data_IF_232854564731
#
_entry.id   IF_232854564731
#
_cell.length_a   1.000
_cell.length_b   1.000
_cell.length_c   1.000
_cell.angle_alpha   90.00
_cell.angle_beta   90.00
_cell.angle_gamma   90.00
#
_symmetry.space_group_name_H-M   'P 1'
#
loop_
_entity.id
_entity.type
_entity.pdbx_description
1 polymer ?
#
# COMPACT_ATOMS: atom_id res chain seq x y z
N UNK A 1 11.11 15.17 17.36
CA UNK A 1 10.82 15.03 15.98
C UNK A 1 11.11 13.30 16.10
N UNK A 2 9.78 12.75 16.06
CA UNK A 2 9.98 10.95 16.07
C UNK A 2 10.08 10.47 14.88
N UNK A 3 9.86 10.88 13.81
CA UNK A 3 9.67 10.34 12.75
C UNK A 3 9.94 12.03 11.30
N UNK A 4 10.09 11.43 10.11
CA UNK A 4 9.97 12.80 9.25
C UNK A 4 9.21 13.21 8.69
N UNK A 5 8.04 12.96 9.42
CA UNK A 5 6.15 13.01 9.24
C UNK A 5 5.46 13.62 10.67
N UNK A 6 5.85 13.49 11.35
CA UNK A 6 5.37 13.17 13.38
C UNK A 6 5.83 14.38 13.70
N UNK A 7 5.14 15.55 14.14
CA UNK A 7 5.49 16.22 15.39
C UNK A 7 4.49 16.10 16.53
N UNK A 8 5.16 16.69 17.93
CA UNK A 8 4.57 16.45 19.07
C UNK A 8 4.29 18.08 19.16
N UNK A 9 3.54 18.61 20.28
CA UNK A 9 3.14 19.57 20.51
C UNK A 9 2.77 19.86 21.92
N UNK A 10 2.62 20.64 22.85
CA UNK A 10 2.67 20.88 24.15
C UNK A 10 2.04 22.07 23.95
N UNK A 11 0.61 22.25 24.31
CA UNK A 11 -0.20 23.48 24.40
C UNK A 11 -1.22 24.02 25.85
N UNK A 12 -0.93 24.93 25.91
CA UNK A 12 -1.91 25.25 27.27
C UNK A 12 -3.89 25.29 27.08
N UNK A 13 -4.32 24.44 27.78
CA UNK A 13 -6.06 24.77 27.57
C UNK A 13 -6.49 25.68 27.27
N UNK A 14 -6.30 26.98 27.18
CA UNK A 14 -7.24 28.42 27.01
C UNK A 14 -6.53 28.29 25.74
N UNK A 15 -5.17 27.65 24.67
CA UNK A 15 -5.13 27.65 23.29
C UNK A 15 -5.82 26.65 22.77
N UNK A 16 -5.72 25.92 23.20
CA UNK A 16 -6.44 24.60 22.76
C UNK A 16 -8.15 24.42 22.54
N UNK A 17 -8.56 25.33 23.55
CA UNK A 17 -10.22 25.63 23.67
C UNK A 17 -10.14 26.52 22.38
N UNK A 18 -9.33 28.00 22.22
CA UNK A 18 -9.21 28.33 20.78
C UNK A 18 -9.12 28.08 19.49
N UNK A 19 -8.46 26.70 19.11
CA UNK A 19 -8.30 26.02 18.60
C UNK A 19 -9.85 24.95 18.52
N UNK A 20 -10.60 24.39 18.67
CA UNK A 20 -11.43 23.78 18.53
C UNK A 20 -12.53 24.61 18.54
N UNK A 21 -12.72 25.84 18.87
CA UNK A 21 -13.94 26.85 18.93
C UNK A 21 -13.82 27.42 17.22
N UNK A 22 -12.41 27.38 16.75
CA UNK A 22 -12.11 27.17 15.27
C UNK A 22 -11.98 26.20 14.54
N UNK A 23 -12.72 24.81 14.63
CA UNK A 23 -12.79 23.86 14.46
C UNK A 23 -11.64 23.20 13.79
N UNK A 24 -10.87 23.81 14.62
CA UNK A 24 -9.15 23.37 13.90
C UNK A 24 -8.61 23.76 12.64
N UNK A 25 -9.13 25.01 12.05
CA UNK A 25 -8.63 25.82 11.18
C UNK A 25 -7.36 25.54 10.24
N UNK A 26 -6.43 25.22 11.01
CA UNK A 26 -4.75 24.58 10.12
C UNK A 26 -4.98 23.67 9.30
N UNK A 27 -6.15 22.61 9.78
CA UNK A 27 -6.16 21.39 8.75
C UNK A 27 -6.51 22.26 7.41
N UNK A 28 -7.51 23.10 6.85
CA UNK A 28 -7.90 23.97 5.94
C UNK A 28 -6.61 24.63 5.23
N UNK A 29 -5.93 25.47 6.36
CA UNK A 29 -4.70 25.84 6.11
C UNK A 29 -3.68 24.56 5.02
N UNK A 30 -3.65 23.54 5.86
CA UNK A 30 -3.21 22.80 5.39
C UNK A 30 -3.02 22.13 3.98
N UNK A 31 -4.59 21.96 3.84
CA UNK A 31 -5.73 21.73 2.85
C UNK A 31 -5.01 22.84 1.02
N UNK A 32 -4.60 24.02 1.56
CA UNK A 32 -4.17 25.38 0.81
C UNK A 32 -3.24 25.00 0.30
N UNK A 33 -2.00 24.15 0.78
CA UNK A 33 -0.65 24.13 0.30
C UNK A 33 -0.83 23.05 -0.40
N UNK A 34 -0.08 23.25 -1.87
CA UNK A 34 0.24 21.87 -2.71
C UNK A 34 1.86 22.18 -2.85
N UNK A 35 2.28 20.69 -3.32
CA UNK A 35 2.98 20.05 -3.85
C UNK A 35 3.16 19.67 -4.99
N UNK A 36 4.11 20.54 -5.68
CA UNK A 36 4.73 20.43 -6.80
C UNK A 36 3.02 20.03 -7.93
N UNK A 37 1.87 21.02 -7.36
CA UNK A 37 1.02 21.41 -8.16
C UNK A 37 0.24 19.88 -8.41
N UNK A 38 0.24 18.86 -8.01
CA UNK A 38 -0.26 17.71 -7.83
C UNK A 38 -0.76 17.25 -6.65
N UNK A 39 -0.39 17.22 -5.36
CA UNK A 39 -0.79 17.24 -4.29
C UNK A 39 -0.70 18.12 -3.41
N UNK A 40 -2.14 18.22 -2.80
CA UNK A 40 -2.48 18.84 -1.67
C UNK A 40 -1.94 18.12 -0.41
N UNK A 41 -1.53 19.06 0.89
CA UNK A 41 -0.85 18.88 2.36
C UNK A 41 -2.14 18.24 2.71
N UNK A 42 -2.17 16.81 3.52
CA UNK A 42 -3.27 16.56 4.67
C UNK A 42 -2.65 16.78 6.08
N UNK A 43 -3.34 17.48 7.05
CA UNK A 43 -2.47 16.54 8.32
C UNK A 43 -3.87 16.06 8.60
N UNK A 44 -3.63 15.02 9.83
CA UNK A 44 -3.96 13.77 10.90
C UNK A 44 -3.64 14.68 12.08
N UNK A 45 -4.48 14.78 13.22
CA UNK A 45 -3.98 15.21 14.68
C UNK A 45 -5.04 14.68 15.60
N UNK A 46 -4.36 14.20 16.45
CA UNK A 46 -4.36 13.45 17.74
C UNK A 46 -4.10 14.02 18.85
N UNK A 47 -5.35 14.52 19.66
CA UNK A 47 -5.07 15.98 20.77
C UNK A 47 -5.20 14.66 22.12
N UNK A 48 -4.66 14.76 22.75
CA UNK A 48 -4.78 13.87 24.17
C UNK A 48 -5.03 15.37 25.43
N UNK A 49 -7.06 15.15 25.73
CA UNK A 49 -7.13 16.23 27.18
C UNK A 49 -7.21 15.54 28.20
N UNK A 50 -7.55 15.85 29.21
CA UNK A 50 -7.65 15.34 30.88
C UNK A 50 -6.72 14.18 31.42
N UNK A 51 -5.61 14.16 30.52
CA UNK A 51 -4.90 13.52 31.04
C UNK A 51 -4.26 13.66 32.34
N UNK A 52 -3.83 13.11 33.89
CA UNK A 52 -3.72 13.63 34.91
C UNK A 52 -2.03 13.81 34.97
N UNK A 53 -1.08 12.96 33.69
CA UNK A 53 0.44 13.56 33.32
C UNK A 53 0.75 13.56 32.06
N UNK A 54 1.51 14.34 31.81
CA UNK A 54 2.06 14.51 30.62
C UNK A 54 1.87 13.50 29.34
N UNK A 55 2.59 12.10 30.25
CA UNK A 55 3.06 11.10 29.57
C UNK A 55 1.11 10.15 29.12
N UNK A 56 -0.05 10.54 30.06
CA UNK A 56 -1.21 10.11 29.80
C UNK A 56 -2.06 10.74 28.93
N UNK A 57 -1.21 12.24 28.69
CA UNK A 57 -1.99 13.17 27.58
C UNK A 57 -1.62 12.67 26.34
N UNK A 58 -0.10 12.40 26.23
CA UNK A 58 0.26 11.73 25.23
C UNK A 58 -0.33 10.47 24.33
N UNK A 59 -0.35 9.26 25.38
CA UNK A 59 -0.85 8.26 24.79
C UNK A 59 -2.60 8.51 24.70
N UNK A 60 -3.46 9.85 25.48
CA UNK A 60 -4.39 9.95 24.63
C UNK A 60 -4.63 10.89 22.91
N UNK A 61 -3.34 11.50 22.99
CA UNK A 61 -3.55 12.05 21.65
C UNK A 61 -2.54 11.10 20.71
N UNK A 62 -2.18 9.84 21.07
CA UNK A 62 -1.59 8.81 19.74
C UNK A 62 -3.01 8.14 19.74
N UNK A 63 -3.92 7.72 20.44
CA UNK A 63 -5.45 6.82 20.73
C UNK A 63 -5.88 7.82 19.28
N UNK A 64 -6.08 9.12 19.95
CA UNK A 64 -6.85 9.92 19.22
C UNK A 64 -6.43 9.87 17.95
N UNK A 65 -4.92 10.07 17.39
CA UNK A 65 -4.21 10.11 16.49
C UNK A 65 -4.89 8.90 15.51
N UNK A 66 -4.87 7.84 16.31
CA UNK A 66 -5.03 6.41 15.31
C UNK A 66 -6.54 6.41 14.86
N UNK A 67 -7.58 6.88 15.54
CA UNK A 67 -8.34 6.77 15.26
C UNK A 67 -9.27 8.27 14.12
N UNK A 68 -8.60 9.13 14.00
CA UNK A 68 -8.35 9.75 13.33
C UNK A 68 -7.93 9.99 11.70
N UNK A 69 -6.79 8.67 11.64
CA UNK A 69 -6.11 7.96 10.80
C UNK A 69 -7.21 6.80 10.22
N UNK A 70 -7.82 5.87 10.94
CA UNK A 70 -8.50 4.97 11.14
C UNK A 70 -9.90 5.28 10.18
N UNK A 71 -10.69 6.69 10.66
CA UNK A 71 -11.35 7.20 9.65
C UNK A 71 -11.26 7.89 8.54
N UNK A 72 -10.03 7.95 7.91
CA UNK A 72 -9.35 8.45 6.27
C UNK A 72 -8.36 9.73 7.17
N UNK A 73 -8.01 9.77 7.96
CA UNK A 73 -7.15 10.75 8.27
C UNK A 73 -7.95 12.32 7.62
N UNK A 74 -6.91 13.63 7.16
CA UNK A 74 -7.45 14.55 6.84
C UNK A 74 -8.43 15.40 8.22
N UNK A 75 -8.18 15.02 9.34
CA UNK A 75 -9.16 15.75 10.72
C UNK A 75 -8.16 15.36 11.50
N UNK A 76 -8.88 16.04 12.64
CA UNK A 76 -8.25 15.77 14.07
C UNK A 76 -9.43 15.29 15.10
N UNK A 77 -8.94 14.24 15.99
CA UNK A 77 -9.72 13.83 17.17
C UNK A 77 -9.11 14.14 18.50
N UNK A 78 -10.04 14.58 19.34
CA UNK A 78 -9.80 14.89 21.15
C UNK A 78 -10.29 13.59 21.51
N UNK A 79 -8.87 13.23 22.55
CA UNK A 79 -9.80 12.13 23.45
C UNK A 79 -10.30 12.50 24.60
N UNK A 80 -11.47 12.53 25.06
CA UNK A 80 -12.24 13.07 26.46
C UNK A 80 -12.57 11.59 26.90
N UNK A 81 -12.74 12.45 28.04
CA UNK A 81 -13.22 11.14 29.64
C UNK A 81 -14.27 10.40 28.62
N UNK A 82 -15.52 11.11 28.08
CA UNK A 82 -16.21 10.53 27.35
C UNK A 82 -16.42 9.88 25.80
N UNK A 83 -15.24 9.90 25.23
CA UNK A 83 -14.79 9.31 24.01
C UNK A 83 -13.83 9.79 22.92
N UNK A 84 -14.24 10.09 22.11
CA UNK A 84 -13.27 10.80 21.25
C UNK A 84 -14.76 12.12 20.34
N UNK A 85 -14.05 13.20 19.96
CA UNK A 85 -14.70 14.06 19.43
C UNK A 85 -13.49 14.21 18.00
N UNK A 86 -14.37 14.54 17.09
CA UNK A 86 -13.98 14.95 15.69
C UNK A 86 -14.26 16.25 15.16
N UNK A 87 -13.26 16.57 14.42
CA UNK A 87 -13.54 18.21 13.92
C UNK A 87 -12.50 18.28 12.33
N UNK A 88 -12.81 18.87 11.51
CA UNK A 88 -12.23 19.21 10.42
C UNK A 88 -12.43 18.04 9.50
N UNK A 89 -13.05 16.94 9.75
CA UNK A 89 -13.39 16.16 8.80
C UNK A 89 -13.98 16.54 7.62
N UNK A 90 -13.34 16.73 6.27
CA UNK A 90 -14.56 17.26 5.35
C UNK A 90 -14.41 15.12 4.92
N UNK A 91 -15.64 14.74 5.47
CA UNK A 91 -15.40 13.51 5.01
C UNK A 91 -16.02 13.51 3.59
N UNK A 92 -14.78 13.67 2.62
CA UNK A 92 -14.57 12.83 1.30
C UNK A 92 -15.15 10.99 1.54
N UNK A 93 -16.18 11.31 1.79
CA UNK A 93 -17.38 9.13 2.05
C UNK A 93 -15.56 8.76 2.24
N UNK A 94 -15.31 8.10 2.98
CA UNK A 94 -14.33 6.97 3.32
C UNK A 94 -14.77 5.79 2.06
N UNK A 95 -13.71 6.29 1.03
CA UNK A 95 -13.98 5.51 -0.04
C UNK A 95 -14.65 4.09 0.05
N UNK A 96 -15.44 3.61 0.89
CA UNK A 96 -15.53 2.51 1.18
C UNK A 96 -14.75 1.71 -0.03
N UNK A 97 -14.39 0.88 0.75
CA UNK A 97 -13.84 -0.70 0.35
C UNK A 97 -15.22 -1.54 -0.52
N UNK A 98 -15.25 -1.37 -1.37
CA UNK A 98 -16.69 -1.47 -2.11
C UNK A 98 -16.13 -3.14 -2.84
N UNK A 99 -16.86 -4.27 -2.38
CA UNK A 99 -16.36 -5.28 -3.13
C UNK A 99 -16.53 -4.74 -4.41
N UNK A 100 -17.47 -4.16 -4.83
CA UNK A 100 -17.73 -3.19 -6.53
C UNK A 100 -16.51 -3.23 -6.95
N UNK A 101 -15.52 -2.21 -6.35
CA UNK A 101 -14.59 -1.60 -6.60
C UNK A 101 -13.31 -2.89 -7.03
N UNK A 102 -13.57 -3.36 -6.03
CA UNK A 102 -12.20 -4.94 -6.29
C UNK A 102 -12.52 -5.28 -7.54
N UNK A 103 -13.75 -5.92 -7.69
CA UNK A 103 -14.19 -6.93 -8.96
C UNK A 103 -13.73 -6.14 -9.75
N UNK A 104 -14.52 -4.30 -10.19
CA UNK A 104 -13.69 -4.23 -11.17
C UNK A 104 -12.99 -3.91 -11.76
N UNK A 105 -11.65 -3.42 -10.39
CA UNK A 105 -9.96 -3.48 -10.84
C UNK A 105 -9.53 -5.33 -11.24
N UNK A 106 -10.41 -6.03 -10.45
CA UNK A 106 -10.28 -7.50 -10.44
C UNK A 106 -9.96 -7.92 -12.02
N UNK A 107 -11.58 -7.30 -12.27
CA UNK A 107 -11.98 -7.76 -14.32
C UNK A 107 -11.01 -7.11 -14.71
N UNK A 108 -10.43 -5.77 -14.68
CA UNK A 108 -9.67 -5.05 -15.26
C UNK A 108 -7.81 -5.44 -15.47
N UNK A 109 -7.92 -6.18 -14.36
CA UNK A 109 -6.48 -6.89 -14.24
C UNK A 109 -6.57 -8.06 -15.37
N UNK A 110 -7.60 -8.94 -14.54
CA UNK A 110 -7.45 -9.98 -15.76
C UNK A 110 -7.56 -9.71 -17.12
N UNK A 111 -7.81 -9.13 -17.98
CA UNK A 111 -8.00 -8.30 -18.67
C UNK A 111 -6.54 -7.94 -19.53
N UNK A 112 -5.60 -7.26 -18.43
CA UNK A 112 -4.43 -7.14 -19.25
C UNK A 112 -3.66 -8.45 -19.04
N UNK A 113 -3.96 -9.05 -18.13
CA UNK A 113 -3.18 -10.17 -17.91
C UNK A 113 -3.41 -11.64 -19.33
N UNK A 114 -4.69 -11.25 -19.31
CA UNK A 114 -5.41 -12.56 -20.81
C UNK A 114 -4.64 -12.19 -22.04
N UNK A 115 -4.39 -10.61 -22.06
CA UNK A 115 -3.78 -9.85 -22.91
C UNK A 115 -1.97 -9.76 -23.19
N UNK A 116 -1.80 -10.12 -21.97
CA UNK A 116 0.05 -9.95 -22.28
C UNK A 116 0.52 -11.07 -22.45
N UNK A 117 1.41 -11.61 -22.95
CA UNK A 117 2.54 -12.54 -23.39
C UNK A 117 3.06 -12.96 -22.08
N UNK A 118 3.95 -12.19 -21.19
CA UNK A 118 4.74 -12.25 -20.12
C UNK A 118 4.10 -11.36 -18.92
N UNK A 119 4.11 -11.73 -17.87
CA UNK A 119 3.98 -11.41 -16.69
C UNK A 119 4.93 -11.11 -15.71
N UNK A 120 5.47 -9.79 -15.45
CA UNK A 120 6.49 -9.42 -14.20
C UNK A 120 5.71 -9.14 -12.84
N UNK A 121 5.81 -9.24 -11.20
CA UNK A 121 5.55 -8.75 -10.76
C UNK A 121 6.95 -8.41 -9.95
N UNK A 122 7.17 -7.62 -9.08
CA UNK A 122 7.80 -6.97 -8.56
C UNK A 122 7.30 -5.87 -7.24
N UNK A 123 8.52 -6.10 -6.04
CA UNK A 123 7.68 -4.66 -5.17
C UNK A 123 9.26 -3.93 -5.20
N UNK A 124 9.69 -3.56 -3.69
CA UNK A 124 10.10 -2.52 -3.73
C UNK A 124 11.55 -3.40 -3.36
N UNK A 125 12.87 -2.29 -3.38
CA UNK A 125 13.83 -2.99 -2.89
C UNK A 125 14.10 -3.71 -0.98
N UNK A 126 15.03 -4.24 -0.84
CA UNK A 126 14.80 -4.79 0.24
C UNK A 126 13.48 -5.62 0.55
N UNK A 127 12.87 -6.22 -0.27
CA UNK A 127 11.44 -6.74 -0.24
C UNK A 127 11.79 -6.99 0.98
N UNK A 128 10.40 -7.02 1.50
CA UNK A 128 9.73 -7.55 3.07
C UNK A 128 8.99 -8.39 3.05
N UNK A 129 8.38 -9.02 4.02
CA UNK A 129 7.21 -9.91 3.67
C UNK A 129 6.28 -9.87 2.86
N UNK A 130 5.70 -8.21 2.80
CA UNK A 130 4.78 -7.92 2.24
C UNK A 130 4.68 -7.57 0.88
N UNK A 131 6.05 -7.65 0.59
CA UNK A 131 6.32 -7.49 -1.21
C UNK A 131 6.53 -8.35 -1.33
N UNK A 132 7.36 -9.34 -0.87
CA UNK A 132 7.16 -11.07 -1.54
C UNK A 132 6.22 -11.55 -0.87
N UNK A 133 5.47 -11.59 -0.23
CA UNK A 133 3.93 -12.30 -0.12
C UNK A 133 3.04 -12.16 -1.31
N UNK A 134 2.90 -10.80 -1.55
CA UNK A 134 1.67 -9.95 -2.42
C UNK A 134 2.38 -10.69 -3.55
N UNK A 135 3.46 -10.12 -3.85
CA UNK A 135 3.95 -11.13 -5.38
C UNK A 135 4.38 -12.17 -5.58
N UNK A 136 4.58 -13.07 -4.93
CA UNK A 136 4.24 -14.71 -4.75
C UNK A 136 2.66 -15.17 -5.16
N UNK A 137 1.98 -14.53 -4.37
CA UNK A 137 0.42 -14.87 -4.35
C UNK A 137 -0.22 -14.55 -5.34
N UNK A 138 0.14 -13.19 -6.02
CA UNK A 138 -0.28 -12.83 -7.40
C UNK A 138 -0.06 -13.55 -8.55
N UNK A 139 1.56 -14.16 -8.70
CA UNK A 139 2.11 -14.99 -9.02
C UNK A 139 1.47 -16.42 -9.74
N UNK A 140 1.17 -16.67 -8.43
CA UNK A 140 0.80 -18.26 -8.30
C UNK A 140 -0.61 -18.30 -8.78
N UNK A 141 -0.98 -17.06 -8.76
CA UNK A 141 -2.72 -16.94 -9.04
C UNK A 141 -3.07 -16.61 -10.42
N UNK A 142 -1.79 -16.01 -11.12
CA UNK A 142 -1.63 -15.80 -12.97
C UNK A 142 -1.28 -16.87 -13.37
N UNK A 143 -0.11 -17.58 -12.84
CA UNK A 143 0.27 -19.26 -13.28
C UNK A 143 -0.53 -20.05 -13.15
N UNK A 144 -1.42 -20.30 -12.12
CA UNK A 144 -3.30 -21.41 -11.97
C UNK A 144 -3.80 -20.61 -13.05
N UNK A 145 -4.30 -19.45 -13.89
CA UNK A 145 -4.83 -19.30 -14.87
C UNK A 145 -4.39 -19.62 -16.00
N UNK A 146 -2.96 -20.16 -16.50
CA UNK A 146 -2.05 -20.84 -17.47
C UNK A 146 -1.26 -19.89 -18.03
N UNK A 147 -0.97 -18.83 -17.61
CA UNK A 147 -0.17 -17.54 -17.70
C UNK A 147 1.59 -17.58 -17.59
N UNK A 148 2.07 -16.78 -17.88
CA UNK A 148 3.75 -17.22 -17.62
C UNK A 148 3.88 -15.82 -16.85
N UNK A 149 4.00 -16.13 -16.07
CA UNK A 149 4.35 -14.83 -14.93
C UNK A 149 5.55 -15.29 -13.84
N UNK A 150 6.24 -14.27 -13.24
CA UNK A 150 7.65 -14.17 -12.52
C UNK A 150 7.69 -13.40 -11.25
N UNK A 151 7.92 -13.22 -10.54
CA UNK A 151 8.27 -12.44 -9.40
C UNK A 151 9.79 -11.91 -9.51
N UNK A 152 9.90 -10.62 -9.80
CA UNK A 152 11.00 -9.90 -9.68
C UNK A 152 11.35 -10.05 -8.32
N UNK A 153 12.90 -10.89 -7.91
CA UNK A 153 13.24 -9.94 -6.91
C UNK A 153 14.38 -10.74 -6.88
N UNK A 154 15.52 -9.40 -6.48
CA UNK A 154 16.72 -9.40 -6.16
C UNK A 154 17.13 -10.29 -4.66
N UNK A 155 17.37 -12.11 -4.68
CA UNK A 155 17.47 -12.68 -3.56
C UNK A 155 18.70 -12.13 -2.70
N UNK A 156 19.56 -11.37 -3.23
CA UNK A 156 21.12 -11.16 -2.34
C UNK A 156 20.36 -10.09 -1.27
N UNK A 157 19.32 -9.14 -1.81
CA UNK A 157 19.70 -7.88 -1.44
C UNK A 157 17.61 -8.02 0.09
N UNK A 158 17.02 -8.97 -0.74
CA UNK A 158 15.58 -9.26 -0.01
C UNK A 158 16.05 -9.42 1.63
N UNK A 159 14.76 -9.20 2.49
CA UNK A 159 14.53 -9.31 3.95
C UNK A 159 13.94 -10.59 3.70
N UNK A 160 12.84 -10.63 2.96
CA UNK A 160 11.99 -12.33 2.80
C UNK A 160 12.35 -13.19 2.18
N UNK A 161 13.92 -13.95 2.45
CA UNK A 161 14.70 -14.35 2.04
C UNK A 161 13.48 -15.94 2.52
N UNK A 162 12.99 -16.24 3.80
CA UNK A 162 12.41 -17.00 4.28
C UNK A 162 11.13 -17.47 3.90
N UNK A 163 10.53 -16.59 2.98
CA UNK A 163 9.71 -16.94 2.14
C UNK A 163 10.26 -17.53 0.57
N UNK A 164 10.97 -16.90 -0.19
CA UNK A 164 11.67 -17.08 -1.40
C UNK A 164 12.40 -18.42 -1.24
N UNK A 165 12.98 -19.12 -0.52
CA UNK A 165 13.15 -20.37 -0.22
C UNK A 165 12.49 -21.86 0.10
N UNK A 166 11.18 -21.15 0.40
CA UNK A 166 9.92 -22.19 -0.17
C UNK A 166 9.40 -22.46 -1.07
N UNK A 167 10.25 -21.59 -2.10
CA UNK A 167 9.79 -21.90 -3.48
C UNK A 167 11.50 -22.20 -4.53
N UNK A 168 12.23 -23.62 -4.04
CA UNK A 168 13.29 -24.14 -4.42
C UNK A 168 12.65 -24.36 -5.79
N UNK A 169 14.21 -23.78 -6.49
CA UNK A 169 14.24 -24.04 -8.17
C UNK A 169 14.26 -25.61 -7.91
N UNK A 170 13.05 -26.46 -9.36
CA UNK A 170 13.32 -27.83 -9.19
C UNK A 170 13.38 -28.24 -11.04
N UNK A 171 14.35 -28.40 -11.74
CA UNK A 171 14.89 -28.98 -12.67
C UNK A 171 14.26 -29.30 -13.52
N UNK A 172 13.86 -28.46 -14.86
CA UNK A 172 13.07 -28.91 -15.64
C UNK A 172 11.53 -28.29 -15.24
N UNK A 173 11.44 -28.07 -14.32
CA UNK A 173 10.07 -26.64 -13.67
C UNK A 173 10.54 -24.90 -14.19
N UNK A 174 9.31 -24.39 -14.56
CA UNK A 174 9.81 -22.93 -14.56
C UNK A 174 9.84 -22.42 -13.14
N UNK A 175 11.09 -21.46 -13.18
CA UNK A 175 11.45 -20.87 -11.73
C UNK A 175 10.29 -19.87 -11.55
N UNK A 176 9.92 -19.61 -9.91
CA UNK A 176 8.44 -18.74 -9.72
C UNK A 176 9.31 -17.39 -9.49
N UNK A 177 10.75 -17.16 -9.12
CA UNK A 177 10.91 -16.27 -9.01
C UNK A 177 12.37 -15.75 -10.39
N UNK A 178 12.75 -14.83 -10.63
CA UNK A 178 13.43 -14.32 -11.47
C UNK A 178 14.10 -13.37 -11.26
N UNK A 179 15.55 -13.30 -11.21
CA UNK A 179 16.40 -11.64 -11.06
C UNK A 179 15.90 -10.76 -12.09
N UNK A 180 16.15 -9.40 -11.70
CA UNK A 180 15.95 -8.20 -12.44
C UNK A 180 16.80 -8.45 -13.72
N UNK A 181 17.54 -8.44 -13.45
CA UNK A 181 18.56 -8.55 -15.24
C UNK A 181 17.75 -9.59 -16.10
N UNK A 182 17.53 -10.80 -15.06
CA UNK A 182 16.78 -11.87 -16.54
C UNK A 182 15.46 -11.50 -16.98
N UNK A 183 14.62 -10.61 -15.98
CA UNK A 183 13.35 -10.34 -16.34
C UNK A 183 13.49 -9.14 -17.29
N UNK A 184 14.52 -8.48 -17.27
CA UNK A 184 15.09 -7.16 -18.41
C UNK A 184 15.12 -7.99 -19.67
N UNK A 185 15.96 -9.33 -20.16
CA UNK A 185 16.25 -9.64 -20.87
C UNK A 185 14.54 -10.21 -21.74
N UNK A 186 13.92 -10.76 -20.90
CA UNK A 186 12.52 -11.68 -21.32
C UNK A 186 11.60 -10.52 -21.53
N UNK A 187 11.47 -9.41 -21.25
CA UNK A 187 10.31 -8.21 -21.48
C UNK A 187 10.91 -7.90 -22.73
N UNK A 188 9.19 -8.06 -23.22
CA UNK A 188 8.53 -8.17 -24.68
C UNK A 188 7.75 -6.54 -24.69
N UNK A 189 7.49 -5.78 -25.56
CA UNK A 189 6.55 -4.67 -25.96
C UNK A 189 5.17 -5.25 -25.63
N UNK A 190 4.69 -5.81 -25.44
CA UNK A 190 3.48 -6.95 -24.62
C UNK A 190 3.40 -7.45 -23.37
N UNK A 191 4.53 -7.11 -22.94
CA UNK A 191 4.90 -7.38 -21.20
C UNK A 191 3.89 -7.04 -20.13
N UNK A 192 3.74 -7.02 -19.50
CA UNK A 192 2.70 -6.44 -18.63
C UNK A 192 3.43 -6.57 -16.74
N UNK A 193 3.93 -5.29 -16.65
CA UNK A 193 4.36 -5.22 -15.05
C UNK A 193 3.80 -4.68 -14.34
N UNK A 194 3.58 -5.59 -13.02
CA UNK A 194 2.89 -5.48 -12.35
C UNK A 194 3.88 -5.27 -10.52
N UNK A 195 3.65 -3.22 -9.92
CA UNK A 195 4.61 -3.39 -8.70
C UNK A 195 3.67 -3.44 -7.79
N UNK A 196 4.19 -4.38 -6.74
CA UNK A 196 2.90 -4.71 -5.02
C UNK A 196 3.93 -3.55 -4.36
N UNK A 197 3.13 -3.24 -3.23
CA UNK A 197 3.47 -3.04 -2.03
C UNK A 197 4.20 -1.25 -2.24
N UNK A 198 4.58 -0.55 -3.09
CA UNK A 198 5.18 0.24 -3.46
C UNK A 198 4.44 1.09 -4.50
N UNK A 199 4.18 2.38 -4.57
CA UNK A 199 3.85 3.69 -5.82
C UNK A 199 5.16 4.68 -6.06
N UNK A 200 6.26 4.32 -5.19
CA UNK A 200 7.62 5.36 -5.48
C UNK A 200 8.37 4.53 -6.14
N UNK A 201 8.56 5.21 -7.36
CA UNK A 201 9.31 4.92 -8.39
C UNK A 201 10.89 5.14 -7.80
N UNK A 202 11.67 5.51 -6.59
CA UNK A 202 12.56 5.53 -6.32
C UNK A 202 13.19 4.31 -5.59
N UNK A 203 12.06 3.63 -4.71
CA UNK A 203 12.23 2.18 -4.22
C UNK A 203 12.31 1.11 -4.85
N UNK A 204 11.45 1.23 -5.93
CA UNK A 204 10.70 -0.45 -6.81
C UNK A 204 12.15 -1.30 -7.09
N UNK A 205 11.91 -2.76 -7.30
CA UNK A 205 12.95 -3.49 -7.15
C UNK A 205 13.65 -2.90 -8.80
N UNK A 206 13.80 -2.97 -9.59
CA UNK A 206 13.74 -2.66 -10.53
C UNK A 206 13.59 -1.27 -11.44
N UNK A 207 14.15 -0.17 -11.66
CA UNK A 207 14.02 0.97 -12.23
C UNK A 207 14.06 0.88 -13.91
N UNK A 208 14.81 0.20 -14.16
CA UNK A 208 15.15 -0.19 -15.57
C UNK A 208 14.07 -1.26 -16.49
N UNK A 209 13.56 -2.22 -15.63
CA UNK A 209 12.72 -3.01 -16.10
C UNK A 209 10.99 -1.79 -16.15
N UNK A 210 10.88 -1.00 -15.06
CA UNK A 210 9.69 -0.38 -14.88
C UNK A 210 9.94 1.11 -15.53
N UNK A 211 11.16 1.64 -16.35
CA UNK A 211 11.38 2.32 -17.25
C UNK A 211 10.82 2.07 -19.05
N UNK A 212 11.12 0.25 -19.11
CA UNK A 212 11.07 0.15 -20.53
C UNK A 212 9.23 -1.04 -20.69
N UNK A 213 8.88 -1.16 -18.98
CA UNK A 213 7.39 -1.07 -19.93
C UNK A 213 6.62 -0.89 -19.84
N UNK A 214 5.46 -1.18 -20.84
CA UNK A 214 4.67 -0.11 -21.51
C UNK A 214 3.47 -0.57 -20.56
N UNK A 215 3.47 -1.23 -20.16
CA UNK A 215 1.80 -1.52 -19.48
C UNK A 215 2.64 -1.55 -17.84
N UNK A 216 2.20 -0.58 -17.19
CA UNK A 216 2.39 -1.13 -15.52
C UNK A 216 0.72 -1.25 -14.44
N UNK A 217 0.90 -1.79 -13.80
CA UNK A 217 -0.36 -1.72 -12.90
C UNK A 217 0.31 -1.43 -11.32
N UNK A 218 -0.20 -0.50 -10.68
CA UNK A 218 0.58 -0.45 -9.01
C UNK A 218 -0.99 -1.36 -8.04
N UNK A 219 -0.31 -1.99 -6.98
CA UNK A 219 -0.85 -2.11 -5.91
C UNK A 219 -0.52 -2.22 -4.98
N UNK A 220 -1.06 -1.08 -4.00
CA UNK A 220 -0.60 -0.64 -2.58
C UNK A 220 -1.24 0.35 -1.89
N UNK A 221 -0.44 -0.40 -0.45
CA UNK A 221 -1.25 0.84 0.44
C UNK A 221 -0.62 1.39 1.23
N UNK A 222 0.50 1.68 0.59
CA UNK A 222 1.26 3.35 1.33
C UNK A 222 0.64 4.67 1.14
N UNK A 223 0.68 5.27 2.24
CA UNK A 223 0.21 6.64 2.48
C UNK A 223 1.03 7.19 0.88
N UNK A 224 0.11 8.02 0.06
CA UNK A 224 0.66 8.89 -1.68
C UNK A 224 1.37 10.03 -0.89
N UNK A 225 2.49 9.55 -2.17
CA UNK A 225 4.03 10.32 -1.88
C UNK A 225 3.84 11.11 -2.96
N UNK A 226 4.52 12.23 -2.74
CA UNK A 226 4.23 12.84 -4.28
C UNK A 226 5.25 12.82 -5.75
N UNK A 227 5.89 11.61 -5.09
CA UNK A 227 6.57 10.71 -5.98
C UNK A 227 5.94 9.57 -6.18
N UNK A 228 5.13 9.77 -7.21
CA UNK A 228 4.65 8.37 -7.12
C UNK A 228 4.54 7.99 -8.78
N UNK A 229 4.33 6.78 -9.25
CA UNK A 229 4.08 6.63 -10.72
C UNK A 229 2.30 6.43 -10.94
N UNK A 230 2.49 7.82 -12.15
CA UNK A 230 1.26 8.27 -12.51
C UNK A 230 1.30 7.87 -14.08
N UNK A 231 1.56 6.79 -14.62
CA UNK A 231 1.49 6.22 -15.87
C UNK A 231 0.92 4.91 -15.88
N UNK A 232 0.60 4.31 -14.59
CA UNK A 232 -0.22 3.03 -14.74
C UNK A 232 -1.02 2.78 -15.34
N UNK A 233 -1.63 2.20 -16.24
CA UNK A 233 -2.75 1.95 -16.71
C UNK A 233 -4.12 1.38 -15.50
N UNK A 234 -3.55 0.74 -14.37
CA UNK A 234 -4.32 0.60 -13.48
C UNK A 234 -3.37 0.80 -12.12
N UNK A 235 -3.61 2.10 -11.01
CA UNK A 235 -3.70 2.26 -9.74
C UNK A 235 -4.44 2.22 -8.57
N UNK A 236 -4.29 0.52 -8.17
CA UNK A 236 -4.95 0.38 -7.26
C UNK A 236 -4.29 1.11 -6.04
N UNK A 237 -5.00 1.50 -5.63
CA UNK A 237 -4.16 1.91 -4.16
C UNK A 237 -5.22 2.69 -2.69
N UNK A 238 -5.35 1.95 -1.88
CA UNK A 238 -6.16 1.81 -0.83
C UNK A 238 -5.31 1.75 0.47
N UNK A 239 -5.04 3.26 0.86
CA UNK A 239 -4.01 3.28 2.54
C UNK A 239 -4.74 3.04 3.46
N UNK A 240 -5.94 2.22 3.82
CA UNK A 240 -6.56 1.62 4.38
C UNK A 240 -6.32 0.63 5.04
N UNK A 241 -5.84 -0.26 3.58
CA UNK A 241 -5.63 -1.71 3.69
C UNK A 241 -4.37 -2.03 4.90
N UNK A 242 -4.33 -2.82 5.65
CA UNK A 242 -2.99 -3.25 6.31
C UNK A 242 -1.93 -3.98 5.50
N UNK A 243 -1.79 -4.40 4.17
CA UNK A 243 -0.98 -4.70 3.36
C UNK A 243 -1.37 -5.15 2.23
N UNK A 244 -0.33 -4.87 1.16
CA UNK A 244 -0.38 -4.93 0.03
C UNK A 244 -1.07 -6.35 -0.76
N UNK A 245 -0.61 -7.56 0.48
CA UNK A 245 -0.94 -9.19 0.56
C UNK A 245 -2.40 -9.14 0.76
N UNK A 246 -2.89 -8.31 1.66
CA UNK A 246 -4.38 -8.43 1.85
C UNK A 246 -5.50 -7.91 0.38
N UNK A 247 -4.81 -6.65 0.03
CA UNK A 247 -5.60 -6.18 -1.34
C UNK A 247 -5.24 -7.37 -2.92
N UNK A 248 -3.86 -7.82 -3.12
CA UNK A 248 -4.12 -9.14 -3.55
C UNK A 248 -4.44 -9.91 -3.50
N UNK A 249 -4.62 -10.90 -2.11
CA UNK A 249 -5.60 -11.72 -1.58
C UNK A 249 -7.34 -11.64 -1.70
N UNK A 250 -7.60 -10.29 -2.04
CA UNK A 250 -9.45 -9.63 -2.05
C UNK A 250 -9.31 -9.70 -3.78
N UNK A 251 -8.36 -9.64 -4.34
CA UNK A 251 -7.99 -9.25 -6.09
C UNK A 251 -8.15 -10.75 -6.17
N UNK A 252 -7.70 -11.77 -5.92
CA UNK A 252 -7.98 -13.64 -6.45
C UNK A 252 -8.97 -13.87 -6.24
N UNK A 253 -9.62 -13.61 -5.17
CA UNK A 253 -10.77 -14.13 -4.87
C UNK A 253 -11.99 -13.94 -6.30
N UNK A 254 -11.52 -13.21 -7.19
CA UNK A 254 -12.56 -13.14 -8.28
C UNK A 254 -11.34 -13.52 -9.53
N UNK A 255 -10.46 -14.26 -9.49
CA UNK A 255 -9.87 -14.86 -10.64
C UNK A 255 -10.71 -16.43 -10.84
N UNK A 256 -11.44 -16.96 -10.03
CA UNK A 256 -12.12 -17.94 -10.53
C UNK A 256 -11.36 -19.59 -9.52
N UNK A 257 -12.20 -20.24 -10.12
CA UNK A 257 -11.65 -21.51 -9.37
C UNK A 257 -10.07 -22.07 -10.07
N UNK A 258 -10.00 -21.62 -10.96
CA UNK A 258 -8.36 -21.71 -12.25
C UNK A 258 -7.31 -20.46 -10.79
N UNK A 259 -7.32 -19.94 -10.45
CA UNK A 259 -6.68 -19.02 -9.76
C UNK A 259 -6.52 -19.21 -8.49
N UNK A 260 -7.12 -20.29 -7.82
CA UNK A 260 -6.87 -21.11 -6.23
C UNK A 260 -5.35 -21.00 -6.13
N UNK A 261 -5.02 -20.81 -4.89
CA UNK A 261 -3.66 -20.73 -4.29
C UNK A 261 -3.71 -22.19 -3.93
N UNK A 262 -2.43 -23.20 -3.97
CA UNK A 262 -2.21 -24.20 -2.50
C UNK A 262 -1.81 -23.06 -1.46
N UNK A 263 -1.76 -24.31 -0.81
CA UNK A 263 -1.37 -24.25 0.64
C UNK A 263 -0.61 -23.14 0.88
N UNK A 264 0.75 -23.62 0.17
CA UNK A 264 1.95 -22.88 0.44
C UNK A 264 1.81 -21.54 0.20
N UNK A 265 1.39 -21.44 -0.79
CA UNK A 265 1.04 -19.97 -1.88
C UNK A 265 0.34 -19.33 -1.11
N UNK A 266 -0.83 -19.31 -0.41
CA UNK A 266 -1.48 -18.48 0.56
C UNK A 266 -0.48 -18.55 1.82
N UNK A 267 0.37 -19.59 2.45
CA UNK A 267 0.86 -19.18 3.01
C UNK A 267 1.82 -17.33 3.33
N UNK A 268 2.05 -18.03 2.26
CA UNK A 268 3.14 -16.56 1.93
C UNK A 268 2.00 -15.40 2.11
N UNK A 269 0.87 -15.36 1.29
CA UNK A 269 0.35 -13.98 1.67
C UNK A 269 -0.14 -13.34 3.10
N UNK A 270 -0.18 -14.90 3.64
CA UNK A 270 -0.50 -14.54 5.32
C UNK A 270 0.55 -14.06 5.93
N UNK A 271 1.94 -14.36 5.80
CA UNK A 271 2.83 -13.91 6.18
C UNK A 271 3.01 -11.99 6.32
N UNK A 272 2.50 -11.95 4.68
CA UNK A 272 2.62 -10.34 4.85
C UNK A 272 1.25 -9.84 5.20
N UNK A 273 0.42 -10.18 5.43
CA UNK A 273 -0.47 -9.39 6.38
C UNK A 273 -0.46 -9.44 7.69
N UNK A 274 0.80 -10.24 8.08
CA UNK A 274 1.25 -10.22 9.49
C UNK A 274 1.98 -9.57 9.72
#
# INVERSE_FOLDING_TARGET
KNASDRFIAVIEERHLQEILRNKVEILDKAREIFVNDRLNVTMSIGIGRTGKTLKESEQFARQALEMALGRGGDQAAVKTDNGFEFYGGVSKGVERHTKVKTRIIANSLLELVDNADKIFIMGHKYSDLDSVGSSVGLTCAIRNLGKSAWAVCDYNTSLAKVLIDRFPHVDGEEPLFTEPADAMEELTDNSLLIICDTHNPLIIESKELYEKAKKVVVIDHHRKMVNYIDNAVIFHHEPYASSASEMVTELIQYFGEAGKLRAVQAECLLAGIM
#
